data_IF_430986026966
#
_entry.id   IF_430986026966
#
_cell.length_a   1.000
_cell.length_b   1.000
_cell.length_c   1.000
_cell.angle_alpha   90.00
_cell.angle_beta   90.00
_cell.angle_gamma   90.00
#
_symmetry.space_group_name_H-M   'P 1'
#
loop_
_entity.id
_entity.type
_entity.pdbx_description
1 polymer ?
#
# COMPACT_ATOMS: atom_id res chain seq x y z
N UNK A 1 5.39 -67.87 6.52
CA UNK A 1 5.89 -66.40 6.36
C UNK A 1 6.98 -66.25 4.95
N UNK A 2 6.64 -65.63 3.87
CA UNK A 2 7.19 -65.02 2.61
C UNK A 2 6.39 -63.92 2.70
N UNK A 3 7.47 -63.20 2.82
CA UNK A 3 7.79 -61.33 2.13
C UNK A 3 7.89 -61.35 0.96
N UNK A 4 6.79 -60.71 0.48
CA UNK A 4 7.23 -60.20 -1.17
C UNK A 4 7.68 -58.86 -0.92
N UNK A 5 8.74 -58.51 -1.57
CA UNK A 5 9.63 -57.37 -1.68
C UNK A 5 8.47 -56.34 -2.33
N UNK A 6 8.24 -55.39 -1.89
CA UNK A 6 7.12 -53.39 -2.71
C UNK A 6 8.65 -53.22 -3.90
N UNK A 7 7.94 -53.20 -5.14
CA UNK A 7 8.79 -52.30 -6.15
C UNK A 7 8.63 -51.10 -5.79
N UNK A 8 9.83 -50.18 -5.54
CA UNK A 8 10.04 -48.67 -5.41
C UNK A 8 10.34 -48.03 -7.11
N UNK A 9 9.22 -47.45 -7.16
CA UNK A 9 9.38 -46.50 -8.85
C UNK A 9 10.59 -45.32 -8.38
N UNK A 10 11.42 -45.30 -8.97
CA UNK A 10 12.15 -44.71 -9.15
C UNK A 10 12.11 -43.37 -10.41
N UNK A 11 11.24 -42.16 -9.54
CA UNK A 11 10.92 -41.07 -10.81
C UNK A 11 12.59 -40.83 -10.91
N UNK A 12 12.77 -40.49 -12.45
CA UNK A 12 14.33 -40.17 -12.88
C UNK A 12 14.34 -38.52 -12.94
N UNK A 13 14.93 -37.91 -11.99
CA UNK A 13 14.84 -36.45 -11.89
C UNK A 13 15.33 -35.39 -13.23
N UNK A 14 14.82 -34.93 -13.84
CA UNK A 14 15.80 -34.19 -15.35
C UNK A 14 16.98 -33.39 -14.14
N UNK A 15 18.47 -33.59 -14.56
CA UNK A 15 19.34 -32.51 -13.85
C UNK A 15 18.90 -31.21 -14.59
N UNK A 16 19.27 -30.93 -12.95
CA UNK A 16 19.12 -29.20 -12.99
C UNK A 16 20.51 -28.65 -14.01
N UNK A 17 21.67 -29.49 -14.56
CA UNK A 17 22.60 -28.89 -15.19
C UNK A 17 21.97 -29.06 -16.85
N UNK A 18 21.81 -30.22 -17.05
CA UNK A 18 20.97 -29.69 -18.43
C UNK A 18 20.00 -28.80 -18.79
N UNK A 19 19.31 -28.39 -18.03
CA UNK A 19 18.35 -27.46 -18.07
C UNK A 19 19.07 -25.89 -18.21
N UNK A 20 19.96 -25.90 -17.33
CA UNK A 20 20.64 -24.45 -18.01
C UNK A 20 22.04 -24.56 -19.05
N UNK A 21 22.01 -25.72 -19.52
CA UNK A 21 22.91 -25.67 -20.87
C UNK A 21 21.68 -25.82 -21.90
N UNK A 22 20.53 -25.24 -21.86
CA UNK A 22 19.32 -25.44 -22.76
C UNK A 22 19.55 -24.16 -22.93
N UNK A 23 19.74 -23.12 -21.48
CA UNK A 23 19.40 -21.71 -21.93
C UNK A 23 20.44 -20.70 -22.46
N UNK A 24 21.95 -21.48 -22.24
CA UNK A 24 23.03 -20.83 -22.90
C UNK A 24 23.08 -21.17 -24.30
N UNK A 25 22.42 -21.61 -25.17
CA UNK A 25 22.81 -21.95 -26.22
C UNK A 25 21.85 -21.49 -26.62
N UNK A 26 20.51 -20.73 -26.70
CA UNK A 26 19.62 -19.76 -26.88
C UNK A 26 19.74 -18.33 -27.11
N UNK A 27 20.88 -18.37 -26.31
CA UNK A 27 20.58 -16.75 -26.08
C UNK A 27 22.25 -16.00 -27.19
N UNK A 28 22.70 -17.20 -27.95
CA UNK A 28 23.82 -16.51 -29.11
C UNK A 28 22.96 -16.04 -30.21
N UNK A 29 21.55 -16.26 -30.95
CA UNK A 29 21.21 -15.88 -32.15
C UNK A 29 19.78 -14.28 -31.66
N UNK A 30 19.67 -14.08 -30.50
CA UNK A 30 18.63 -13.32 -29.78
C UNK A 30 19.38 -11.56 -29.14
N UNK A 31 21.02 -11.86 -28.95
CA UNK A 31 21.29 -10.30 -29.08
C UNK A 31 21.35 -9.36 -29.85
N UNK A 32 20.57 -9.28 -31.02
CA UNK A 32 20.48 -7.96 -31.76
C UNK A 32 19.14 -7.32 -31.80
N UNK A 33 18.21 -7.84 -30.89
CA UNK A 33 17.17 -6.87 -30.47
C UNK A 33 16.72 -6.31 -29.44
N UNK A 34 17.16 -5.02 -28.99
CA UNK A 34 17.15 -4.19 -27.91
C UNK A 34 15.74 -4.15 -27.96
N UNK A 35 15.37 -5.62 -26.44
CA UNK A 35 13.98 -5.31 -25.73
C UNK A 35 14.77 -3.45 -25.00
N UNK A 36 13.74 -2.65 -25.08
CA UNK A 36 13.44 -1.92 -24.54
C UNK A 36 12.91 -2.24 -22.89
N UNK A 37 13.79 -2.43 -22.11
CA UNK A 37 13.73 -2.19 -20.93
C UNK A 37 12.82 -1.02 -21.03
N UNK A 38 11.21 -0.47 -20.60
CA UNK A 38 10.88 0.65 -20.57
C UNK A 38 10.79 0.58 -18.69
N UNK A 39 11.95 0.69 -18.23
CA UNK A 39 11.18 1.43 -16.53
C UNK A 39 10.41 2.10 -16.19
N UNK A 40 9.33 1.16 -16.10
CA UNK A 40 7.86 1.98 -15.41
C UNK A 40 8.83 3.02 -14.15
N UNK A 41 9.47 3.90 -14.86
CA UNK A 41 9.68 5.78 -14.04
C UNK A 41 8.11 5.64 -14.55
N UNK A 42 7.21 6.02 -13.57
CA UNK A 42 6.33 6.68 -14.15
C UNK A 42 6.58 8.46 -14.21
N UNK A 43 6.09 8.79 -15.75
CA UNK A 43 6.10 10.17 -16.33
C UNK A 43 5.59 11.02 -14.93
N UNK A 44 5.95 11.65 -13.99
CA UNK A 44 5.28 12.52 -13.06
C UNK A 44 5.25 11.81 -12.07
N UNK A 45 6.45 11.49 -11.03
CA UNK A 45 6.74 11.29 -9.80
C UNK A 45 6.58 13.11 -9.27
N UNK A 46 5.19 13.15 -8.42
CA UNK A 46 4.96 14.50 -7.69
C UNK A 46 5.98 15.13 -6.85
N UNK A 47 6.01 16.48 -7.36
CA UNK A 47 6.83 17.02 -6.78
C UNK A 47 7.34 17.04 -5.62
N UNK A 48 8.38 17.45 -4.64
CA UNK A 48 8.78 17.28 -3.18
C UNK A 48 7.64 18.54 -2.33
N UNK A 49 7.47 19.27 -3.46
CA UNK A 49 6.65 20.76 -2.69
C UNK A 49 5.55 20.75 -2.78
N UNK A 50 5.07 19.60 -3.47
CA UNK A 50 3.39 19.45 -3.53
C UNK A 50 3.26 18.14 -2.59
N UNK A 51 4.29 17.33 -2.38
CA UNK A 51 4.12 16.31 -1.52
C UNK A 51 4.06 16.60 -0.02
N UNK A 52 5.22 17.53 0.14
CA UNK A 52 4.87 18.62 1.50
C UNK A 52 3.69 19.38 1.40
N UNK A 53 3.15 19.42 0.65
CA UNK A 53 2.18 20.57 1.31
C UNK A 53 0.61 19.69 1.74
N UNK A 54 0.95 17.95 0.77
CA UNK A 54 -0.29 16.90 1.10
C UNK A 54 -0.20 16.59 2.75
N UNK A 55 0.98 16.50 2.83
CA UNK A 55 1.29 16.01 4.19
C UNK A 55 0.98 16.95 5.13
N UNK A 56 0.85 18.27 5.04
CA UNK A 56 0.87 19.45 5.91
C UNK A 56 -0.59 19.47 6.38
N UNK A 57 -1.24 19.25 4.78
CA UNK A 57 -2.94 18.98 5.04
C UNK A 57 -3.77 17.64 5.39
N UNK A 58 -2.47 16.49 5.20
CA UNK A 58 -3.14 15.44 6.08
C UNK A 58 -3.19 15.63 7.69
N UNK A 59 -2.31 15.85 7.88
CA UNK A 59 -1.51 16.27 9.45
C UNK A 59 -2.87 17.07 10.12
N UNK A 60 -3.03 18.20 9.10
CA UNK A 60 -4.54 18.78 9.90
C UNK A 60 -5.56 18.17 9.66
N UNK A 61 -5.79 17.34 8.28
CA UNK A 61 -6.99 16.83 8.59
C UNK A 61 -7.15 15.19 9.68
N UNK A 62 -5.87 15.29 9.65
CA UNK A 62 -6.02 13.41 10.41
C UNK A 62 -6.03 13.88 11.69
N UNK A 63 -5.85 15.12 12.29
CA UNK A 63 -5.13 15.49 13.47
C UNK A 63 -4.09 14.88 14.05
N UNK A 64 -3.49 14.05 13.30
CA UNK A 64 -2.02 13.27 13.79
C UNK A 64 -0.79 14.66 13.58
N UNK A 65 0.17 14.37 14.50
CA UNK A 65 1.58 15.41 14.49
C UNK A 65 2.46 14.44 13.63
N UNK A 66 2.90 13.53 13.33
CA UNK A 66 3.64 12.80 12.60
C UNK A 66 2.65 11.67 11.97
N UNK A 67 3.25 12.07 10.34
CA UNK A 67 2.77 11.28 9.24
C UNK A 67 3.80 10.62 8.69
N UNK A 68 3.85 9.25 8.51
CA UNK A 68 4.99 8.64 7.80
C UNK A 68 5.25 9.14 6.22
N UNK A 69 6.31 10.22 6.02
CA UNK A 69 6.65 10.82 5.18
C UNK A 69 6.63 9.89 3.62
N UNK A 70 7.21 8.53 3.73
CA UNK A 70 7.26 7.61 2.59
C UNK A 70 5.85 7.16 2.16
N UNK A 71 4.78 6.88 3.15
CA UNK A 71 3.80 6.87 2.99
C UNK A 71 3.00 8.13 1.90
N UNK A 72 3.07 8.75 2.93
CA UNK A 72 2.83 9.94 1.93
C UNK A 72 2.87 10.25 1.01
N UNK A 73 3.88 10.14 0.67
CA UNK A 73 4.29 10.47 -1.21
C UNK A 73 3.37 9.36 -2.03
N UNK A 74 3.26 7.73 -1.76
CA UNK A 74 3.18 6.95 -1.73
C UNK A 74 1.28 7.23 -2.19
N UNK A 75 0.53 7.42 -1.25
CA UNK A 75 -0.83 8.09 -1.14
C UNK A 75 -1.01 9.21 -1.96
N UNK A 76 -0.35 9.84 -2.08
CA UNK A 76 -0.21 10.96 -2.88
C UNK A 76 -0.33 10.87 -4.64
N UNK A 77 0.70 10.13 -4.36
CA UNK A 77 1.26 9.90 -6.07
C UNK A 77 -0.25 8.63 -6.86
N UNK A 78 -1.06 7.53 -5.56
CA UNK A 78 -2.07 6.90 -6.28
C UNK A 78 -2.84 7.83 -6.32
N UNK A 79 -3.44 8.62 -5.58
CA UNK A 79 -4.41 9.54 -5.69
C UNK A 79 -4.58 10.73 -7.04
N UNK A 80 -3.68 11.03 -7.56
CA UNK A 80 -2.94 11.86 -8.32
C UNK A 80 -3.44 10.94 -9.96
N UNK A 81 -3.11 9.82 -9.50
CA UNK A 81 -3.14 9.04 -10.93
C UNK A 81 -4.82 8.61 -10.93
N UNK A 82 -5.42 8.89 -9.96
CA UNK A 82 -7.00 8.69 -10.14
C UNK A 82 -7.53 9.85 -9.81
N UNK A 83 -7.29 10.90 -9.55
CA UNK A 83 -8.01 12.51 -9.69
C UNK A 83 -6.90 13.37 -9.93
N UNK A 84 -6.47 13.69 -11.19
CA UNK A 84 -5.45 14.80 -11.25
C UNK A 84 -5.41 15.99 -10.81
N UNK A 85 -6.71 16.29 -10.93
CA UNK A 85 -7.45 17.60 -10.28
C UNK A 85 -7.32 18.15 -8.50
N UNK A 86 -6.88 16.84 -8.01
CA UNK A 86 -6.48 17.18 -6.43
C UNK A 86 -5.26 17.98 -6.15
N UNK A 87 -4.31 18.04 -7.31
CA UNK A 87 -3.30 18.57 -6.92
C UNK A 87 -3.75 20.43 -6.58
N UNK A 88 -4.84 20.83 -7.64
CA UNK A 88 -5.33 22.40 -7.86
C UNK A 88 -5.84 22.43 -6.68
N UNK A 89 -6.50 21.46 -6.10
CA UNK A 89 -7.57 21.25 -5.31
C UNK A 89 -6.89 21.37 -3.59
N UNK A 90 -6.03 20.92 -3.41
CA UNK A 90 -4.98 21.08 -2.30
C UNK A 90 -4.90 22.56 -1.51
N UNK A 91 -4.69 23.46 -2.42
CA UNK A 91 -4.30 24.92 -2.43
C UNK A 91 -5.89 25.85 -1.53
N UNK A 92 -7.23 24.98 -1.53
CA UNK A 92 -8.17 25.21 -1.71
C UNK A 92 -8.79 24.95 0.12
N UNK A 93 -7.54 23.81 0.45
CA UNK A 93 -7.76 23.25 1.73
C UNK A 93 -6.83 23.70 2.78
N UNK A 94 -5.83 24.49 2.04
CA UNK A 94 -4.88 25.18 3.25
C UNK A 94 -5.30 26.10 3.73
N UNK A 95 -6.28 26.95 3.43
CA UNK A 95 -6.96 28.20 3.74
C UNK A 95 -8.33 27.46 4.59
N UNK A 96 -8.72 26.04 4.55
CA UNK A 96 -9.82 26.45 5.66
C UNK A 96 -9.21 26.76 7.07
N UNK A 97 -10.17 26.95 8.09
CA UNK A 97 -10.28 27.23 9.12
C UNK A 97 -10.19 25.23 10.36
N UNK A 98 -9.79 25.50 10.82
CA UNK A 98 -9.65 24.13 11.62
C UNK A 98 -10.99 24.01 12.76
N UNK A 99 -11.89 23.00 12.05
CA UNK A 99 -13.39 22.84 12.60
C UNK A 99 -14.10 22.75 11.19
N UNK A 100 -15.30 22.13 11.80
CA UNK A 100 -16.84 21.89 11.11
C UNK A 100 -16.72 21.98 9.75
N UNK A 101 -16.61 20.92 8.85
CA UNK A 101 -16.05 20.79 7.15
C UNK A 101 -17.96 21.14 6.70
N UNK A 102 -18.84 21.26 7.41
CA UNK A 102 -20.12 21.77 7.11
C UNK A 102 -20.18 23.25 6.18
N UNK A 103 -19.22 24.34 6.81
CA UNK A 103 -18.68 25.48 5.47
C UNK A 103 -18.25 25.29 4.37
N UNK A 104 -17.77 23.76 4.18
CA UNK A 104 -16.58 23.50 2.70
C UNK A 104 -17.90 22.99 1.92
N UNK A 105 -17.57 23.67 0.57
CA UNK A 105 -17.76 23.39 -0.84
C UNK A 105 -17.54 21.85 -0.73
N UNK A 106 -18.30 21.51 -1.80
CA UNK A 106 -18.50 19.99 -2.17
C UNK A 106 -16.90 19.22 -2.81
N UNK A 107 -16.26 20.18 -3.73
CA UNK A 107 -15.05 19.72 -4.26
C UNK A 107 -14.31 19.97 -2.92
N UNK A 108 -13.81 20.48 -1.98
CA UNK A 108 -13.29 20.80 -0.71
C UNK A 108 -13.36 19.48 -0.11
N UNK A 109 -14.94 19.27 0.36
CA UNK A 109 -15.44 17.76 1.10
C UNK A 109 -14.60 16.60 0.35
N UNK A 110 -15.13 16.88 -0.76
CA UNK A 110 -14.41 15.37 -1.11
C UNK A 110 -12.91 15.29 -1.63
N UNK A 111 -12.10 15.90 -1.72
CA UNK A 111 -10.62 16.14 -1.72
C UNK A 111 -10.58 15.75 -0.48
N UNK A 112 -10.96 16.31 0.83
CA UNK A 112 -10.53 15.85 1.96
C UNK A 112 -11.31 14.87 2.70
N UNK A 113 -12.08 13.88 2.02
CA UNK A 113 -12.60 12.48 2.21
C UNK A 113 -12.02 11.53 1.24
N UNK A 114 -11.24 12.14 0.00
CA UNK A 114 -10.02 11.34 -0.53
C UNK A 114 -8.43 11.06 0.26
N UNK A 115 -8.31 12.25 0.65
CA UNK A 115 -6.90 12.41 1.62
C UNK A 115 -7.07 11.39 2.98
N UNK A 116 -8.20 12.02 3.28
CA UNK A 116 -8.91 11.05 4.33
C UNK A 116 -9.11 9.21 4.64
N UNK A 117 -9.63 8.95 3.46
CA UNK A 117 -9.99 7.59 3.08
C UNK A 117 -8.45 6.80 3.08
N UNK A 118 -7.36 7.71 2.14
CA UNK A 118 -6.30 6.81 1.89
C UNK A 118 -5.39 6.83 3.31
N UNK A 119 -5.20 7.48 3.85
CA UNK A 119 -4.84 6.93 5.10
C UNK A 119 -5.45 6.30 6.70
N UNK A 120 -6.88 6.48 6.86
CA UNK A 120 -7.18 6.29 7.51
C UNK A 120 -7.51 4.07 7.12
N UNK A 121 -7.64 3.58 5.54
CA UNK A 121 -7.64 2.68 5.27
C UNK A 121 -6.59 2.09 4.50
N UNK A 122 -5.89 3.06 4.21
CA UNK A 122 -4.09 2.32 3.73
C UNK A 122 -4.08 2.00 2.16
N UNK A 123 -5.32 2.78 1.22
CA UNK A 123 -5.41 2.50 0.30
C UNK A 123 -6.46 3.74 -0.66
N UNK A 124 -5.98 3.55 -1.87
CA UNK A 124 -6.58 4.36 -2.77
C UNK A 124 -7.86 3.52 -3.62
N UNK A 125 -8.96 4.03 -3.78
CA UNK A 125 -9.67 3.69 -4.96
C UNK A 125 -10.27 2.35 -4.40
N UNK A 126 -11.63 1.45 -5.19
CA UNK A 126 -11.90 0.55 -4.35
C UNK A 126 -12.47 -0.49 -5.77
N UNK A 127 -12.57 -1.90 -5.39
CA UNK A 127 -12.82 -2.67 -6.03
C UNK A 127 -11.45 -3.62 -6.51
N UNK A 128 -11.47 -3.89 -8.35
CA UNK A 128 -10.00 -4.41 -8.50
C UNK A 128 -9.12 -2.97 -8.80
N UNK A 129 -9.25 -2.06 -8.93
CA UNK A 129 -8.49 -1.20 -9.66
C UNK A 129 -7.46 -0.80 -8.16
N UNK A 130 -8.21 -1.12 -6.95
CA UNK A 130 -7.58 -0.48 -5.65
C UNK A 130 -6.11 -0.73 -5.46
N UNK A 131 -5.38 0.77 -4.94
CA UNK A 131 -4.21 0.68 -5.13
C UNK A 131 -3.74 0.24 -3.70
N UNK A 132 -3.94 -0.25 -2.89
CA UNK A 132 -3.11 -0.83 -1.34
C UNK A 132 -1.75 0.01 -1.27
N UNK A 133 -1.52 0.94 -0.45
CA UNK A 133 -0.39 1.62 0.03
C UNK A 133 0.68 1.25 1.22
N UNK A 134 -0.39 0.57 2.25
CA UNK A 134 -0.19 0.00 3.51
C UNK A 134 -1.21 -0.67 4.02
N UNK A 135 -0.62 -1.47 4.82
CA UNK A 135 -1.52 -2.12 5.43
C UNK A 135 -1.56 -2.22 7.22
N UNK A 136 -0.50 -2.08 7.17
CA UNK A 136 -0.15 -1.79 9.15
C UNK A 136 -0.25 -0.69 9.96
N UNK A 137 0.53 -0.03 8.55
CA UNK A 137 0.42 1.52 9.69
C UNK A 137 -0.72 2.50 8.88
N UNK A 138 -1.94 1.52 8.37
CA UNK A 138 -3.36 2.66 8.18
C UNK A 138 -3.99 3.10 9.23
N UNK A 139 -3.87 3.92 9.63
CA UNK A 139 -4.69 4.92 10.83
C UNK A 139 -5.62 4.01 11.89
N UNK A 140 -6.90 3.61 10.75
CA UNK A 140 -7.84 2.80 11.51
C UNK A 140 -7.28 1.99 12.78
N UNK A 141 -6.22 1.25 12.53
CA UNK A 141 -5.93 0.18 13.42
C UNK A 141 -5.00 0.96 14.50
N UNK A 142 -4.11 1.90 14.35
CA UNK A 142 -3.46 3.28 15.64
C UNK A 142 -4.70 3.13 15.99
N UNK A 143 -5.93 3.53 15.96
CA UNK A 143 -6.76 4.29 16.62
C UNK A 143 -7.45 3.64 17.61
N UNK A 144 -7.27 1.99 17.51
CA UNK A 144 -7.92 0.89 18.24
C UNK A 144 -6.97 0.18 18.88
N UNK A 145 -5.04 0.91 18.52
CA UNK A 145 -4.21 -0.32 19.08
C UNK A 145 -3.93 -1.16 20.50
N UNK A 146 -4.67 -0.03 21.61
CA UNK A 146 -4.74 -0.88 22.49
C UNK A 146 -5.46 -1.95 23.33
N UNK A 147 -6.64 -2.07 21.79
CA UNK A 147 -7.59 -3.19 22.42
C UNK A 147 -7.33 -4.26 21.24
N UNK A 148 -7.37 -3.73 19.96
CA UNK A 148 -7.37 -4.74 18.91
C UNK A 148 -6.16 -4.66 18.34
N UNK A 149 -5.73 -5.96 17.38
CA UNK A 149 -4.90 -6.41 16.39
C UNK A 149 -5.17 -6.37 15.01
N UNK A 150 -4.13 -5.92 14.41
CA UNK A 150 -4.52 -6.52 13.07
C UNK A 150 -4.57 -7.45 12.47
N UNK A 151 -5.36 -7.72 11.74
CA UNK A 151 -5.75 -9.31 11.53
C UNK A 151 -4.41 -9.65 10.75
N UNK A 152 -4.01 -10.83 10.55
CA UNK A 152 -2.69 -11.63 10.40
C UNK A 152 -1.19 -11.13 10.90
N UNK A 153 -1.75 -10.39 11.81
CA UNK A 153 -0.31 -10.25 13.09
C UNK A 153 -0.70 -10.72 14.32
N UNK A 154 -0.19 -11.40 15.27
CA UNK A 154 0.02 -11.91 16.28
C UNK A 154 0.07 -11.01 17.22
N UNK A 155 -0.38 -11.16 18.56
CA UNK A 155 0.24 -10.22 19.73
C UNK A 155 1.03 -11.56 20.43
N UNK A 156 1.73 -11.04 21.53
CA UNK A 156 3.12 -11.71 22.28
C UNK A 156 2.37 -12.42 23.66
N UNK A 157 1.23 -12.56 23.36
CA UNK A 157 0.27 -12.69 24.28
C UNK A 157 -1.48 -13.70 24.12
N UNK A 158 -1.60 -14.46 23.87
CA UNK A 158 -2.59 -15.10 23.76
C UNK A 158 -3.87 -14.93 24.75
N UNK A 159 -4.85 -15.20 24.75
CA UNK A 159 -5.87 -14.95 25.55
C UNK A 159 -6.41 -13.13 25.71
N UNK A 160 -6.10 -12.32 25.48
CA UNK A 160 -5.99 -11.36 25.52
C UNK A 160 -7.41 -10.59 25.42
N UNK A 161 -8.38 -11.42 24.26
CA UNK A 161 -9.52 -11.01 24.25
C UNK A 161 -10.75 -11.61 25.18
N UNK A 162 -10.59 -11.76 26.03
CA UNK A 162 -11.24 -12.82 26.78
C UNK A 162 -11.23 -11.02 28.47
N UNK A 163 -10.61 -10.09 28.34
CA UNK A 163 -10.31 -9.29 29.25
C UNK A 163 -11.28 -8.14 28.73
N UNK A 164 -12.45 -7.83 29.43
CA UNK A 164 -13.19 -6.42 29.15
C UNK A 164 -12.13 -5.30 28.53
N UNK A 165 -12.16 -4.75 27.72
CA UNK A 165 -11.70 -3.08 27.31
C UNK A 165 -11.51 -2.33 28.07
N UNK A 166 -10.61 -1.51 29.01
CA UNK A 166 -10.79 -0.45 29.57
C UNK A 166 -10.81 0.65 28.70
N UNK A 167 -11.86 1.35 28.95
CA UNK A 167 -11.84 2.52 27.85
C UNK A 167 -12.37 3.28 28.72
N UNK A 168 -10.67 4.71 29.21
CA UNK A 168 -10.89 5.77 29.54
C UNK A 168 -11.57 6.68 28.60
N UNK A 169 -13.10 6.76 28.54
CA UNK A 169 -12.92 8.33 27.72
C UNK A 169 -13.23 9.87 28.23
#
# INVERSE_FOLDING_TARGET
>A
MSDTPSKTLRVSGVSRRRLLGYIGVGLASSLMMPVPLKAFAADGEPSPVDVDKFLRISRALTGKKHLNPVIGQRLYAAILQRKPDIAAQLDSLQTLPAGAPSSWSQPQQDAARIILQGWYLGQVGEGQDIAVVTYEKALMFEAVSDVLVIRSYCTNRPGYWAAKPDVAL
#
